data_IF_010628796399
#
_entry.id   IF_010628796399
#
_cell.length_a   1.000
_cell.length_b   1.000
_cell.length_c   1.000
_cell.angle_alpha   90.00
_cell.angle_beta   90.00
_cell.angle_gamma   90.00
#
_symmetry.space_group_name_H-M   'P 1'
#
loop_
_entity.id
_entity.type
_entity.pdbx_description
1 polymer ?
#
# COMPACT_ATOMS: atom_id res chain seq x y z
N UNK A 1 5.64 10.38 -10.69
CA UNK A 1 4.62 8.94 -10.54
C UNK A 1 5.46 8.46 -9.42
N UNK A 2 6.87 8.22 -9.95
CA UNK A 2 7.67 6.60 -9.15
C UNK A 2 7.80 7.75 -7.55
N UNK A 3 8.05 8.67 -7.41
CA UNK A 3 8.13 9.39 -6.21
C UNK A 3 6.64 9.18 -5.06
N UNK A 4 5.83 9.15 -6.08
CA UNK A 4 4.72 8.68 -5.13
C UNK A 4 4.11 7.62 -4.86
N UNK A 5 4.72 7.09 -5.38
CA UNK A 5 4.36 5.22 -4.62
C UNK A 5 5.22 5.22 -3.99
N UNK A 6 6.68 5.65 -3.82
CA UNK A 6 7.48 5.12 -3.01
C UNK A 6 7.11 6.05 -1.50
N UNK A 7 6.35 6.74 -1.79
CA UNK A 7 5.48 7.86 -0.50
C UNK A 7 4.87 6.82 0.15
N UNK A 8 4.35 6.36 -0.71
CA UNK A 8 2.69 5.90 -0.31
C UNK A 8 3.17 4.31 0.31
N UNK A 9 4.35 3.55 -0.05
CA UNK A 9 4.74 2.38 0.04
C UNK A 9 5.45 2.90 1.57
N UNK A 10 6.06 3.63 1.92
CA UNK A 10 6.66 4.52 3.22
C UNK A 10 5.11 4.59 4.28
N UNK A 11 4.28 5.34 4.10
CA UNK A 11 3.30 5.68 4.45
C UNK A 11 2.80 3.97 5.27
N UNK A 12 2.42 3.34 4.07
CA UNK A 12 1.75 1.99 4.51
C UNK A 12 2.79 1.24 5.56
N UNK A 13 3.77 1.17 5.46
CA UNK A 13 5.31 0.66 6.28
C UNK A 13 5.12 0.68 7.55
N UNK A 14 4.89 2.57 7.79
CA UNK A 14 5.09 2.71 8.85
C UNK A 14 3.67 2.67 9.44
N UNK A 15 2.83 2.12 9.13
CA UNK A 15 0.98 2.05 9.46
C UNK A 15 1.30 0.68 10.07
N UNK A 16 1.85 -0.28 8.92
CA UNK A 16 1.99 -1.52 9.56
C UNK A 16 2.87 -1.60 10.94
N UNK A 17 3.79 -0.71 10.67
CA UNK A 17 4.88 -1.13 12.05
C UNK A 17 4.06 -0.77 13.39
N UNK A 18 3.24 0.75 13.17
CA UNK A 18 3.07 0.74 14.24
C UNK A 18 1.89 0.50 14.92
N UNK A 19 1.06 -0.38 13.73
CA UNK A 19 -0.23 -0.98 14.18
C UNK A 19 0.48 -2.52 14.75
N UNK A 20 1.71 -2.92 14.37
CA UNK A 20 2.31 -3.75 14.83
C UNK A 20 2.75 -3.74 16.38
N UNK A 21 3.53 -2.36 16.82
CA UNK A 21 4.19 -2.14 17.98
C UNK A 21 2.16 -2.35 19.26
N UNK A 22 1.31 -1.78 18.36
CA UNK A 22 0.82 -1.53 19.31
C UNK A 22 -0.64 -2.51 19.69
N UNK A 23 -0.97 -3.15 18.58
CA UNK A 23 -1.86 -4.47 18.58
C UNK A 23 -1.08 -5.92 18.67
N UNK A 24 0.09 -6.00 19.41
CA UNK A 24 0.32 -7.40 19.15
C UNK A 24 0.20 -8.02 20.25
N UNK A 25 -0.56 -7.77 21.14
CA UNK A 25 -1.20 -8.38 22.93
C UNK A 25 -2.64 -8.84 22.43
N UNK A 26 -3.14 -8.10 21.13
CA UNK A 26 -4.54 -8.53 20.95
C UNK A 26 -4.94 -9.74 20.12
N UNK A 27 -5.75 -11.03 20.88
CA UNK A 27 -5.98 -12.27 19.83
C UNK A 27 -6.08 -12.35 19.05
N UNK A 28 -6.44 -11.36 18.27
CA UNK A 28 -6.58 -11.75 16.96
C UNK A 28 -6.29 -10.63 15.55
N UNK A 29 -4.69 -9.82 16.24
CA UNK A 29 -3.88 -9.37 15.70
C UNK A 29 -3.44 -10.07 14.29
N UNK A 30 -3.12 -11.26 14.33
CA UNK A 30 -2.63 -12.25 13.41
C UNK A 30 -3.52 -11.98 12.20
N UNK A 31 -4.91 -11.71 12.05
CA UNK A 31 -6.04 -11.52 10.63
C UNK A 31 -5.73 -10.67 10.46
N UNK A 32 -5.79 -9.48 11.38
CA UNK A 32 -5.62 -7.91 11.01
C UNK A 32 -4.28 -7.70 10.21
N UNK A 33 -3.54 -7.92 10.78
CA UNK A 33 -2.15 -7.50 10.44
C UNK A 33 -1.98 -8.17 8.52
N UNK A 34 -2.98 -9.52 8.93
CA UNK A 34 -2.24 -10.10 7.64
C UNK A 34 -3.86 -9.25 6.46
N UNK A 35 -4.65 -8.61 6.81
CA UNK A 35 -5.81 -7.94 6.41
C UNK A 35 -4.72 -6.64 5.77
N UNK A 36 -4.28 -5.88 6.50
CA UNK A 36 -3.01 -4.54 6.07
C UNK A 36 -2.16 -5.23 5.62
N UNK A 37 -1.55 -6.37 5.23
CA UNK A 37 -0.36 -6.33 4.26
C UNK A 37 -1.51 -6.68 3.03
N UNK A 38 -2.66 -7.22 3.06
CA UNK A 38 -3.13 -7.67 1.75
C UNK A 38 -3.61 -6.44 1.17
N UNK A 39 -4.04 -5.33 2.05
CA UNK A 39 -4.78 -3.71 1.45
C UNK A 39 -3.66 -3.27 0.76
N UNK A 40 -2.49 -3.34 1.67
CA UNK A 40 -1.12 -2.02 0.77
C UNK A 40 -0.99 -2.40 -0.29
N UNK A 41 -1.01 -4.05 -0.85
CA UNK A 41 -0.48 -5.18 -1.87
C UNK A 41 -1.57 -3.87 -2.81
N UNK A 42 -2.21 -4.49 -2.45
CA UNK A 42 -3.65 -3.98 -3.29
C UNK A 42 -3.49 -2.56 -3.57
N UNK A 43 -3.29 -1.50 -3.01
CA UNK A 43 -3.76 -0.17 -3.08
C UNK A 43 -2.40 0.08 -4.18
N UNK A 44 -1.20 -0.64 -3.99
CA UNK A 44 0.36 -0.27 -4.48
C UNK A 44 0.10 -0.61 -5.76
N UNK A 45 -0.93 -2.29 -6.08
CA UNK A 45 -0.89 -2.43 -7.22
C UNK A 45 -2.42 -1.64 -8.41
N UNK A 46 -3.38 -1.18 -7.64
CA UNK A 46 -4.43 -0.51 -8.26
C UNK A 46 -3.37 0.87 -8.56
N UNK A 47 -2.67 1.20 -7.69
CA UNK A 47 -1.91 3.12 -7.99
C UNK A 47 -0.74 2.39 -9.36
N UNK A 48 -0.33 1.71 -9.12
CA UNK A 48 0.71 0.97 -10.43
C UNK A 48 -0.43 0.63 -11.85
N UNK A 49 -1.25 0.09 -11.32
CA UNK A 49 -2.34 0.47 -13.05
C UNK A 49 -2.53 1.44 -13.26
N UNK A 50 -3.33 2.48 -12.16
CA UNK A 50 -4.00 3.77 -13.07
C UNK A 50 -2.71 4.44 -12.70
N UNK A 51 -1.27 4.46 -12.68
CA UNK A 51 -0.67 5.33 -12.80
C UNK A 51 0.13 4.83 -14.53
N UNK A 52 0.29 3.63 -14.91
CA UNK A 52 0.62 2.80 -15.90
C UNK A 52 -0.54 3.56 -17.26
N UNK A 53 -1.67 3.36 -16.65
CA UNK A 53 -3.13 3.99 -17.75
C UNK A 53 -2.53 5.83 -18.13
N UNK A 54 -2.11 5.96 -17.08
CA UNK A 54 -2.11 7.64 -17.75
C UNK A 54 -0.88 7.58 -18.43
N UNK A 55 -0.01 6.84 -18.48
CA UNK A 55 1.02 6.89 -19.94
C UNK A 55 0.89 6.81 -20.86
N UNK A 56 -0.49 5.85 -20.67
CA UNK A 56 -0.38 5.13 -22.40
C UNK A 56 -1.54 5.98 -23.12
N UNK A 57 -2.15 6.43 -22.27
CA UNK A 57 -3.25 7.82 -22.96
C UNK A 57 -2.36 9.31 -23.40
N UNK A 58 -0.87 9.36 -22.75
CA UNK A 58 -0.08 10.41 -23.24
C UNK A 58 0.87 10.59 -24.54
N UNK A 59 1.01 8.94 -24.89
CA UNK A 59 1.56 8.79 -25.91
C UNK A 59 0.86 8.93 -27.37
N UNK A 60 -0.61 8.60 -26.93
CA UNK A 60 -1.47 8.86 -28.53
C UNK A 60 -2.05 10.51 -28.51
N UNK A 61 -1.24 11.22 -28.38
CA UNK A 61 -1.67 12.46 -28.58
C UNK A 61 -0.81 13.25 -29.37
#
# INVERSE_FOLDING_TARGET
>A
MKKLVLINAIVWATIILVASYLFRDVANYKYFFFVLIFSAGLMNMLISKYAAKTVKVRCNK
#
